data_IF_671260752415
#
_entry.id   IF_671260752415
#
_cell.length_a   1.000
_cell.length_b   1.000
_cell.length_c   1.000
_cell.angle_alpha   90.00
_cell.angle_beta   90.00
_cell.angle_gamma   90.00
#
_symmetry.space_group_name_H-M   'P 1'
#
loop_
_entity.id
_entity.type
_entity.pdbx_description
1 polymer ?
#
# COMPACT_ATOMS: atom_id res chain seq x y z
N UNK A 1 -9.35 -19.27 -7.43
CA UNK A 1 -9.76 -18.30 -7.05
C UNK A 1 -10.16 -18.29 -5.95
N UNK A 2 -10.23 -19.08 -4.78
CA UNK A 2 -10.39 -18.71 -3.47
C UNK A 2 -9.48 -18.17 -2.56
N UNK A 3 -8.16 -18.54 -2.46
CA UNK A 3 -7.01 -18.41 -1.48
C UNK A 3 -7.42 -16.73 -1.54
N UNK A 4 -7.41 -15.69 -2.32
CA UNK A 4 -7.52 -14.15 -1.98
C UNK A 4 -8.36 -14.08 -0.84
N UNK A 5 -9.30 -14.82 -0.17
CA UNK A 5 -10.34 -14.55 0.41
C UNK A 5 -9.61 -14.94 2.05
N UNK A 6 -8.64 -16.03 1.86
CA UNK A 6 -8.15 -16.24 3.52
C UNK A 6 -6.89 -14.99 3.27
N UNK A 7 -6.62 -14.35 2.06
CA UNK A 7 -5.25 -13.52 2.78
C UNK A 7 -5.43 -12.79 3.83
N UNK A 8 -6.73 -12.64 4.36
CA UNK A 8 -6.71 -11.06 5.01
C UNK A 8 -6.16 -11.78 6.52
N UNK A 9 -6.13 -13.38 6.94
CA UNK A 9 -4.99 -13.91 8.21
C UNK A 9 -4.09 -13.87 8.17
N UNK A 10 -3.15 -13.42 6.77
CA UNK A 10 -1.54 -13.41 7.00
C UNK A 10 -1.08 -12.56 7.72
N UNK A 11 0.25 -12.70 8.28
CA UNK A 11 0.33 -11.32 9.53
C UNK A 11 0.63 -10.50 8.73
N UNK A 12 0.78 -9.06 8.86
CA UNK A 12 1.04 -7.67 8.24
C UNK A 12 2.97 -7.37 8.73
N UNK A 13 3.34 -8.76 9.50
CA UNK A 13 4.72 -8.18 10.03
C UNK A 13 6.00 -7.93 8.59
N UNK A 14 5.41 -8.56 7.51
CA UNK A 14 6.69 -8.65 6.91
C UNK A 14 6.04 -7.62 5.70
N UNK A 15 5.09 -7.50 5.29
CA UNK A 15 4.81 -5.71 4.56
C UNK A 15 5.51 -4.46 5.51
N UNK A 16 5.12 -4.41 6.69
CA UNK A 16 5.02 -3.47 7.99
C UNK A 16 6.78 -3.57 7.73
N UNK A 17 7.98 -4.60 7.48
CA UNK A 17 9.27 -4.36 7.79
C UNK A 17 9.59 -4.42 5.95
N UNK A 18 9.01 -4.42 5.15
CA UNK A 18 9.29 -3.53 3.45
C UNK A 18 9.25 -2.47 3.26
N UNK A 19 7.68 -1.81 4.25
CA UNK A 19 7.54 -0.55 4.49
C UNK A 19 8.72 0.07 5.13
N UNK A 20 9.33 -0.02 6.37
CA UNK A 20 10.39 0.25 6.80
C UNK A 20 11.30 0.56 6.07
N UNK A 21 11.56 -0.49 5.16
CA UNK A 21 13.31 -0.40 4.73
C UNK A 21 13.23 0.55 3.62
N UNK A 22 12.09 0.87 2.74
CA UNK A 22 11.59 1.71 1.99
C UNK A 22 11.89 2.85 2.64
N UNK A 23 11.31 3.20 3.52
CA UNK A 23 11.24 4.78 4.21
C UNK A 23 12.73 5.10 4.51
N UNK A 24 13.44 4.23 5.13
CA UNK A 24 15.19 4.07 5.82
C UNK A 24 16.10 4.23 4.51
N UNK A 25 15.51 4.01 2.91
CA UNK A 25 16.46 3.49 2.33
C UNK A 25 16.83 5.22 1.79
N UNK A 26 18.90 5.06 1.14
CA UNK A 26 19.31 5.60 0.47
C UNK A 26 19.30 5.45 -0.64
N UNK A 27 18.63 5.58 -2.03
CA UNK A 27 18.53 5.44 -3.40
C UNK A 27 20.12 6.15 -3.86
N UNK A 28 20.59 6.25 -3.24
CA UNK A 28 22.22 7.06 -3.83
C UNK A 28 23.40 5.93 -3.50
N UNK A 29 23.15 5.47 -2.20
CA UNK A 29 23.74 4.35 -1.64
C UNK A 29 23.75 3.09 -2.54
N UNK A 30 22.30 2.31 -2.64
CA UNK A 30 21.66 1.07 -2.72
C UNK A 30 20.60 1.54 -3.98
N UNK A 31 20.98 0.94 -5.11
CA UNK A 31 19.91 0.86 -6.54
C UNK A 31 18.84 0.25 -6.40
N UNK A 32 18.94 -0.62 -5.58
CA UNK A 32 18.28 -1.95 -5.52
C UNK A 32 16.92 -1.91 -4.60
N UNK A 33 17.23 -0.72 -3.67
CA UNK A 33 16.06 0.33 -2.80
C UNK A 33 14.68 0.10 -3.17
N UNK A 34 13.43 -0.34 -2.36
CA UNK A 34 12.18 -0.48 -2.96
C UNK A 34 11.91 0.66 -3.05
N UNK A 35 11.52 1.12 -3.76
CA UNK A 35 11.11 3.03 -3.86
C UNK A 35 9.37 3.02 -3.70
N UNK A 36 8.94 2.02 -4.07
CA UNK A 36 7.22 1.18 -3.78
C UNK A 36 6.63 -0.13 -2.94
N UNK A 37 5.92 -0.24 -2.32
CA UNK A 37 5.57 -1.17 -1.81
C UNK A 37 4.24 -1.24 -1.87
N UNK A 38 3.32 -2.80 -2.56
CA UNK A 38 2.50 -2.80 -2.47
C UNK A 38 2.24 -3.75 -2.17
N UNK A 39 0.61 -4.28 -1.41
CA UNK A 39 0.31 -5.47 -1.44
C UNK A 39 -0.90 -6.26 -2.10
N UNK A 40 -0.97 -7.44 -2.44
CA UNK A 40 -1.88 -8.17 -3.39
C UNK A 40 -2.42 -9.10 -2.60
N UNK A 41 -3.23 -10.26 -2.94
CA UNK A 41 -4.90 -9.40 -3.09
C UNK A 41 -5.36 -8.61 -2.16
N UNK A 42 -5.56 -7.67 -1.94
CA UNK A 42 -6.59 -7.06 -1.02
C UNK A 42 -8.19 -6.82 -1.76
N UNK A 43 -9.32 -7.06 -0.64
CA UNK A 43 -10.42 -7.14 -1.73
C UNK A 43 -11.19 -6.99 -0.26
N UNK A 44 -10.94 -6.74 0.71
CA UNK A 44 -12.05 -6.17 1.92
C UNK A 44 -11.16 -4.42 2.91
N UNK A 45 -12.44 -4.23 2.72
CA UNK A 45 -12.38 -2.71 3.04
C UNK A 45 -11.28 -2.88 5.06
N UNK A 46 -11.67 -3.59 5.49
CA UNK A 46 -11.25 -3.42 6.96
C UNK A 46 -9.56 -3.97 7.02
N UNK A 47 -8.93 -4.24 5.75
CA UNK A 47 -8.06 -4.99 5.15
C UNK A 47 -7.19 -3.68 4.82
N UNK A 48 -7.87 -2.79 4.08
CA UNK A 48 -7.15 -1.72 3.46
C UNK A 48 -6.80 -0.43 4.46
N UNK A 49 -7.75 -0.55 5.38
CA UNK A 49 -7.68 0.03 6.12
C UNK A 49 -6.57 0.41 6.92
N UNK A 50 -6.18 -1.33 7.69
CA UNK A 50 -4.80 -2.21 8.17
C UNK A 50 -3.84 -1.78 7.87
N UNK A 51 -3.68 -1.49 6.22
CA UNK A 51 -2.59 -1.67 5.09
C UNK A 51 -2.43 -0.16 5.04
N UNK A 52 -3.12 1.02 4.94
CA UNK A 52 -3.06 2.15 4.53
C UNK A 52 -2.27 3.24 5.90
N UNK A 53 -3.07 2.18 6.86
CA UNK A 53 -2.58 2.57 8.65
C UNK A 53 -0.91 2.44 8.38
N UNK A 54 0.14 1.40 7.76
CA UNK A 54 1.45 0.82 7.52
C UNK A 54 1.87 2.10 6.29
N UNK A 55 1.39 2.52 6.05
CA UNK A 55 1.24 3.88 4.41
C UNK A 55 2.21 2.97 3.11
N UNK A 56 1.33 2.01 2.97
CA UNK A 56 1.64 1.52 2.01
C UNK A 56 1.43 1.97 0.40
N UNK A 57 2.37 2.03 -0.91
CA UNK A 57 2.00 3.19 -1.73
C UNK A 57 1.17 2.42 -2.75
N UNK A 58 0.50 1.03 -2.51
CA UNK A 58 -0.22 0.83 -3.78
C UNK A 58 -1.14 -0.70 -3.30
N UNK A 59 -1.97 -1.19 -3.66
CA UNK A 59 -3.00 -2.44 -3.92
C UNK A 59 -3.04 -3.02 -5.01
N UNK A 60 -3.09 -4.62 -5.20
CA UNK A 60 -3.67 -4.69 -6.34
C UNK A 60 -4.70 -5.36 -5.34
N UNK A 61 -5.76 -5.30 -6.21
CA UNK A 61 -7.26 -5.86 -6.07
C UNK A 61 -8.17 -6.33 -7.03
N UNK A 62 -8.97 -6.96 -6.61
CA UNK A 62 -10.20 -7.41 -7.14
C UNK A 62 -11.23 -6.39 -7.65
N UNK A 63 -11.46 -5.68 -6.67
CA UNK A 63 -12.65 -4.43 -5.89
C UNK A 63 -12.04 -3.08 -5.72
N UNK A 64 -11.38 -2.25 -7.32
CA UNK A 64 -10.74 -1.35 -6.92
C UNK A 64 -12.09 -0.28 -5.98
N UNK A 65 -13.13 -0.44 -6.43
CA UNK A 65 -14.59 0.72 -5.88
C UNK A 65 -14.32 0.70 -4.24
N UNK A 66 -13.81 -0.38 -3.95
CA UNK A 66 -14.27 -0.47 -2.53
C UNK A 66 -12.48 0.12 -1.79
N UNK A 67 -12.08 0.01 -2.50
CA UNK A 67 -10.41 0.81 -1.76
C UNK A 67 -11.38 2.76 -2.31
N UNK A 68 -11.94 2.89 -3.35
CA UNK A 68 -11.91 4.20 -3.54
C UNK A 68 -13.22 4.62 -2.50
N UNK A 69 -14.12 4.09 -1.94
CA UNK A 69 -14.70 4.00 -0.75
C UNK A 69 -13.52 4.50 0.52
N UNK A 70 -12.90 3.66 1.15
CA UNK A 70 -11.93 3.82 2.19
C UNK A 70 -11.44 5.47 2.21
N UNK A 71 -10.93 5.39 0.25
CA UNK A 71 -10.01 6.79 0.58
C UNK A 71 -10.55 7.88 0.66
N UNK A 72 -12.37 7.93 0.37
CA UNK A 72 -13.23 8.99 1.04
C UNK A 72 -13.29 8.92 2.32
N UNK A 73 -13.17 8.05 3.41
CA UNK A 73 -13.20 8.33 4.32
C UNK A 73 -12.21 9.20 5.37
N UNK A 74 -12.55 9.72 6.84
CA UNK A 74 -11.94 11.25 7.15
C UNK A 74 -10.88 10.76 7.50
N UNK A 75 -10.72 9.70 7.86
CA UNK A 75 -8.91 9.17 8.74
C UNK A 75 -8.03 9.45 7.11
N UNK A 76 -8.45 9.25 5.70
CA UNK A 76 -7.28 8.77 4.48
C UNK A 76 -7.63 9.98 3.74
N UNK A 77 -9.02 10.01 3.94
CA UNK A 77 -8.98 11.94 2.12
C UNK A 77 -7.95 12.19 2.86
N UNK A 78 -7.60 12.95 3.60
CA UNK A 78 -6.33 14.02 3.94
C UNK A 78 -4.90 13.72 3.95
N UNK A 79 -4.90 12.31 4.15
CA UNK A 79 -3.65 11.49 4.05
C UNK A 79 -3.14 11.06 2.63
N UNK A 80 -4.19 10.88 2.05
CA UNK A 80 -3.96 9.73 1.14
C UNK A 80 -5.02 10.09 -0.37
N UNK A 81 -4.44 9.66 -1.51
CA UNK A 81 -5.44 10.25 -2.70
C UNK A 81 -4.40 8.88 -3.97
N UNK A 82 -5.57 8.55 -5.04
CA UNK A 82 -5.18 7.78 -5.82
C UNK A 82 -3.96 8.73 -6.70
N UNK A 83 -2.94 7.94 -7.50
CA UNK A 83 -1.74 8.39 -8.09
C UNK A 83 -2.34 9.20 -8.97
N UNK A 84 -2.04 9.78 -10.15
CA UNK A 84 -2.37 10.58 -11.34
C UNK A 84 -1.18 10.10 -11.93
N UNK A 85 -1.02 10.40 -13.36
CA UNK A 85 0.13 10.53 -14.55
C UNK A 85 1.33 11.26 -14.06
N UNK A 86 1.02 12.12 -13.15
CA UNK A 86 2.38 13.41 -12.71
C UNK A 86 2.65 12.70 -11.89
N UNK A 87 2.54 11.61 -10.94
CA UNK A 87 3.40 10.74 -10.14
C UNK A 87 4.32 10.07 -10.64
N UNK A 88 5.44 10.24 -10.06
CA UNK A 88 5.99 9.40 -10.55
C UNK A 88 6.84 7.91 -9.78
N UNK A 89 6.22 6.89 -10.69
CA UNK A 89 6.27 5.73 -9.60
C UNK A 89 7.47 5.22 -8.86
N UNK A 90 8.76 5.45 -9.17
CA UNK A 90 9.78 5.69 -9.23
C UNK A 90 10.33 6.59 -7.81
N UNK A 91 9.70 7.44 -7.35
CA UNK A 91 10.11 8.40 -6.36
C UNK A 91 9.36 8.00 -4.87
N UNK A 92 10.67 7.58 -4.30
CA UNK A 92 10.02 7.47 -2.81
C UNK A 92 9.23 8.63 -1.85
N UNK A 93 8.04 8.40 -1.96
CA UNK A 93 7.25 9.35 -1.07
C UNK A 93 7.76 9.29 0.38
N UNK A 94 8.40 10.93 1.19
CA UNK A 94 8.99 10.94 2.02
C UNK A 94 7.65 11.93 3.18
#
# INVERSE_FOLDING_TARGET
GITNCIGFLYPLIRLQALVQKRDECNIDKDPFCPRKVYQWTTDNQSRFRSILRMQVDGFITNYPNRLNEVLREPEFATKFRLATNRDNPWQIYK
#
